data_IF_069098786216
#
_entry.id   IF_069098786216
#
_cell.length_a   1.000
_cell.length_b   1.000
_cell.length_c   1.000
_cell.angle_alpha   90.00
_cell.angle_beta   90.00
_cell.angle_gamma   90.00
#
_symmetry.space_group_name_H-M   'P 1'
#
loop_
_entity.id
_entity.type
_entity.pdbx_description
1 polymer ?
#
# COMPACT_ATOMS: atom_id res chain seq x y z
N UNK A 1 -13.09 -9.32 -28.79
CA UNK A 1 -12.85 -10.17 -27.73
C UNK A 1 -12.75 -9.25 -26.62
N UNK A 2 -14.24 -8.84 -25.97
CA UNK A 2 -15.06 -8.74 -24.69
C UNK A 2 -13.63 -8.58 -23.81
N UNK A 3 -14.18 -7.39 -23.23
CA UNK A 3 -13.06 -7.35 -21.70
C UNK A 3 -13.62 -8.57 -20.96
N UNK A 4 -12.57 -9.48 -20.47
CA UNK A 4 -13.31 -10.15 -19.45
C UNK A 4 -13.42 -9.33 -18.15
N UNK A 5 -14.54 -9.32 -17.68
CA UNK A 5 -15.11 -8.80 -16.19
C UNK A 5 -14.45 -9.16 -15.58
N UNK A 6 -13.30 -8.92 -15.14
CA UNK A 6 -12.30 -8.83 -13.85
C UNK A 6 -13.01 -9.41 -12.62
N UNK A 7 -13.30 -10.22 -11.83
CA UNK A 7 -14.03 -10.32 -10.61
C UNK A 7 -13.80 -9.50 -9.83
N UNK A 8 -15.35 -8.55 -9.49
CA UNK A 8 -15.52 -7.37 -8.81
C UNK A 8 -14.86 -7.33 -7.06
N UNK A 9 -13.82 -6.58 -6.91
CA UNK A 9 -13.67 -6.51 -4.84
C UNK A 9 -15.37 -6.86 -4.59
N UNK A 10 -16.38 -6.45 -4.75
CA UNK A 10 -17.65 -6.57 -4.60
C UNK A 10 -17.85 -8.24 -4.16
N UNK A 11 -17.46 -8.55 -5.44
CA UNK A 11 -17.42 -10.27 -5.48
C UNK A 11 -16.98 -11.23 -4.41
N UNK A 12 -15.42 -10.72 -4.09
CA UNK A 12 -14.53 -11.05 -3.12
C UNK A 12 -15.09 -10.91 -1.63
N UNK A 13 -15.48 -9.54 -1.77
CA UNK A 13 -16.31 -9.33 -0.52
C UNK A 13 -17.45 -9.75 0.48
N UNK A 14 -18.69 -10.81 -0.97
CA UNK A 14 -19.46 -11.58 0.07
C UNK A 14 -19.03 -12.74 -0.32
N UNK A 15 -17.97 -13.45 -1.01
CA UNK A 15 -17.13 -14.50 -0.35
C UNK A 15 -16.69 -14.87 0.78
N UNK A 16 -16.37 -13.76 1.01
CA UNK A 16 -15.83 -13.37 2.41
C UNK A 16 -16.11 -13.69 3.61
N UNK A 17 -17.75 -12.72 2.92
CA UNK A 17 -19.04 -12.87 4.58
C UNK A 17 -19.48 -14.18 4.57
N UNK A 18 -19.84 -14.77 2.97
CA UNK A 18 -20.37 -16.45 3.42
C UNK A 18 -19.56 -17.23 3.79
N UNK A 19 -17.76 -16.98 4.04
CA UNK A 19 -17.02 -17.87 4.10
C UNK A 19 -16.81 -17.94 5.88
N UNK A 20 -17.53 -16.64 6.39
CA UNK A 20 -17.26 -16.36 7.79
C UNK A 20 -18.46 -16.97 8.31
N UNK A 21 -19.45 -16.99 7.64
CA UNK A 21 -20.69 -17.14 8.06
C UNK A 21 -21.29 -18.67 7.68
N UNK A 22 -20.59 -19.80 7.62
CA UNK A 22 -20.08 -21.02 7.06
C UNK A 22 -19.01 -21.32 8.65
N UNK A 23 -18.53 -20.28 8.55
CA UNK A 23 -17.71 -20.74 10.05
C UNK A 23 -18.45 -20.70 11.34
N UNK A 24 -19.50 -19.53 11.51
CA UNK A 24 -19.93 -19.46 12.34
C UNK A 24 -21.57 -20.78 12.42
N UNK A 25 -21.33 -21.02 11.58
CA UNK A 25 -22.64 -21.98 11.34
C UNK A 25 -21.55 -23.52 12.14
N UNK A 26 -20.48 -24.09 11.46
CA UNK A 26 -19.83 -24.90 12.35
C UNK A 26 -19.68 -24.53 13.78
N UNK A 27 -19.17 -24.10 14.06
CA UNK A 27 -19.36 -22.99 15.66
C UNK A 27 -20.83 -23.75 16.19
N UNK A 28 -21.78 -23.51 15.52
CA UNK A 28 -22.94 -23.26 16.13
C UNK A 28 -23.25 -25.02 16.55
N UNK A 29 -23.11 -25.90 15.14
CA UNK A 29 -23.35 -27.34 15.35
C UNK A 29 -22.45 -27.93 15.94
N UNK A 30 -21.10 -27.28 16.30
CA UNK A 30 -20.13 -28.13 17.27
C UNK A 30 -20.76 -27.68 18.96
N UNK A 31 -21.73 -26.82 18.89
CA UNK A 31 -21.59 -26.56 20.12
C UNK A 31 -22.99 -27.12 20.94
N UNK A 32 -23.53 -27.51 19.69
CA UNK A 32 -25.07 -28.50 20.26
C UNK A 32 -24.86 -29.65 19.34
N UNK A 33 -23.83 -30.21 19.32
CA UNK A 33 -23.37 -31.90 18.91
C UNK A 33 -23.58 -32.50 19.39
N UNK A 34 -25.16 -33.22 18.47
CA UNK A 34 -25.28 -34.29 19.66
C UNK A 34 -26.41 -33.95 20.66
N UNK A 35 -26.76 -32.94 20.96
CA UNK A 35 -27.82 -32.38 22.07
C UNK A 35 -28.94 -32.52 21.82
N UNK A 36 -29.54 -33.06 20.76
CA UNK A 36 -30.97 -33.96 20.64
C UNK A 36 -30.64 -35.48 20.26
N UNK A 37 -30.69 -36.64 21.09
CA UNK A 37 -30.68 -37.89 21.40
C UNK A 37 -31.27 -38.80 19.58
N UNK A 38 -32.35 -37.56 18.99
CA UNK A 38 -33.22 -38.39 17.97
C UNK A 38 -32.75 -38.26 16.55
N UNK A 39 -32.07 -36.96 17.01
CA UNK A 39 -31.24 -36.12 15.45
C UNK A 39 -29.44 -36.20 15.58
N UNK A 40 -29.18 -37.03 14.31
CA UNK A 40 -27.77 -37.13 14.47
C UNK A 40 -26.94 -36.13 13.67
N UNK A 41 -25.98 -35.38 14.21
CA UNK A 41 -25.78 -33.59 13.78
C UNK A 41 -24.26 -34.14 12.86
N UNK A 42 -24.00 -35.12 13.00
CA UNK A 42 -22.81 -36.04 12.39
C UNK A 42 -22.96 -35.44 10.73
N UNK A 43 -23.61 -35.62 10.05
CA UNK A 43 -23.42 -36.08 8.63
C UNK A 43 -23.85 -34.55 8.13
N UNK A 44 -24.66 -33.41 8.54
CA UNK A 44 -24.60 -31.99 8.93
C UNK A 44 -23.51 -31.30 9.22
N UNK A 45 -22.67 -31.56 10.32
CA UNK A 45 -21.55 -31.25 10.33
C UNK A 45 -20.49 -31.39 8.93
N UNK A 46 -20.54 -32.60 8.79
CA UNK A 46 -19.29 -33.47 7.68
C UNK A 46 -19.86 -32.22 6.00
N UNK A 47 -21.22 -32.07 5.88
CA UNK A 47 -21.23 -31.09 4.87
C UNK A 47 -20.95 -29.87 5.10
N UNK A 48 -21.00 -29.30 6.53
CA UNK A 48 -20.58 -27.93 6.52
C UNK A 48 -19.36 -27.84 6.50
N UNK A 49 -18.79 -28.58 6.46
CA UNK A 49 -17.17 -28.62 6.43
C UNK A 49 -16.98 -28.82 5.11
N UNK A 50 -16.99 -29.65 4.14
CA UNK A 50 -17.45 -29.58 2.99
C UNK A 50 -17.52 -28.64 2.02
N UNK A 51 -18.69 -27.36 3.07
CA UNK A 51 -19.07 -26.48 2.36
C UNK A 51 -18.15 -25.52 2.25
N UNK A 52 -17.75 -24.97 3.63
CA UNK A 52 -16.37 -23.94 3.87
C UNK A 52 -14.96 -24.57 3.21
N UNK A 53 -14.45 -25.84 2.79
CA UNK A 53 -13.03 -25.71 1.80
C UNK A 53 -13.50 -25.61 0.46
N UNK A 54 -15.10 -25.27 0.00
CA UNK A 54 -15.36 -25.13 -1.48
C UNK A 54 -15.77 -23.20 -1.26
N UNK A 55 -16.23 -23.18 -0.79
CA UNK A 55 -16.13 -21.41 0.39
C UNK A 55 -14.59 -21.18 -0.13
N UNK A 56 -13.78 -21.60 0.72
CA UNK A 56 -11.98 -21.34 0.64
C UNK A 56 -11.49 -21.22 -0.44
N UNK A 57 -11.73 -22.44 -1.56
CA UNK A 57 -11.13 -22.49 -2.78
C UNK A 57 -11.74 -21.33 -3.30
N UNK A 58 -12.90 -21.41 -3.45
CA UNK A 58 -13.74 -20.09 -4.05
C UNK A 58 -12.87 -18.55 -3.87
N UNK A 59 -12.75 -18.22 -3.17
CA UNK A 59 -11.90 -17.06 -2.77
C UNK A 59 -10.80 -16.81 -2.98
N UNK A 60 -10.01 -17.81 -2.84
CA UNK A 60 -8.58 -18.41 -3.62
C UNK A 60 -8.60 -18.05 -4.92
N UNK A 61 -9.52 -18.68 -5.63
CA UNK A 61 -9.55 -18.64 -7.33
C UNK A 61 -10.02 -17.28 -7.88
N UNK A 62 -11.45 -16.70 -7.15
CA UNK A 62 -11.41 -15.42 -7.42
C UNK A 62 -10.26 -13.75 -6.99
N UNK A 63 -9.51 -14.44 -5.94
CA UNK A 63 -8.62 -13.65 -5.30
C UNK A 63 -7.35 -13.46 -6.07
N UNK A 64 -7.05 -14.85 -6.82
CA UNK A 64 -5.98 -14.52 -7.77
C UNK A 64 -6.20 -14.61 -9.63
N UNK A 65 -7.57 -14.92 -9.82
CA UNK A 65 -8.27 -13.92 -11.17
C UNK A 65 -8.42 -12.84 -11.07
N UNK A 66 -8.84 -11.74 -9.52
CA UNK A 66 -8.97 -10.38 -9.83
C UNK A 66 -7.71 -9.73 -9.09
N UNK A 67 -6.69 -10.64 -9.45
CA UNK A 67 -5.14 -9.46 -9.05
C UNK A 67 -4.60 -8.95 -10.38
N UNK A 68 -4.01 -7.83 -10.51
CA UNK A 68 -3.82 -7.00 -11.04
C UNK A 68 -2.56 -7.96 -12.03
N UNK A 69 -2.25 -7.72 -13.17
CA UNK A 69 -0.89 -7.94 -13.54
C UNK A 69 0.27 -7.30 -13.03
N UNK A 70 0.78 -8.15 -12.02
CA UNK A 70 2.35 -7.97 -11.51
C UNK A 70 3.45 -7.50 -12.62
N UNK A 71 4.46 -7.12 -12.88
CA UNK A 71 4.82 -6.97 -13.88
C UNK A 71 6.59 -8.28 -13.23
N UNK A 72 6.27 -8.58 -12.35
CA UNK A 72 7.21 -9.77 -11.93
C UNK A 72 6.68 -11.30 -12.04
N UNK A 73 4.76 -11.28 -12.18
CA UNK A 73 4.79 -12.42 -12.11
C UNK A 73 3.08 -12.36 -12.42
N UNK A 74 2.59 -12.51 -13.52
CA UNK A 74 1.21 -12.45 -13.94
C UNK A 74 0.24 -13.50 -12.91
N UNK A 75 -0.72 -12.88 -12.25
CA UNK A 75 -1.53 -14.19 -11.24
C UNK A 75 -1.27 -14.02 -9.77
N UNK A 76 -0.26 -13.26 -9.31
CA UNK A 76 0.18 -12.94 -8.10
C UNK A 76 -0.82 -11.56 -7.46
N UNK A 77 -1.06 -11.96 -6.43
CA UNK A 77 -1.76 -11.15 -5.22
C UNK A 77 -1.46 -9.93 -5.43
N UNK A 78 -2.13 -8.60 -5.22
CA UNK A 78 -1.09 -7.28 -5.21
C UNK A 78 -0.15 -7.32 -4.12
N UNK A 79 0.61 -6.50 -4.12
CA UNK A 79 2.00 -6.23 -3.02
C UNK A 79 1.45 -5.33 -1.90
N UNK A 80 1.14 -6.05 -0.92
CA UNK A 80 0.86 -5.18 0.16
C UNK A 80 2.21 -5.11 0.98
N UNK A 81 2.66 -4.30 1.70
CA UNK A 81 3.39 -3.27 2.53
C UNK A 81 3.49 -4.79 3.67
N UNK A 82 4.66 -5.38 4.27
CA UNK A 82 4.11 -6.12 5.54
C UNK A 82 3.84 -5.62 6.86
N UNK A 83 4.17 -3.92 6.80
CA UNK A 83 3.72 -3.15 8.35
C UNK A 83 2.37 -3.08 8.43
N UNK A 84 1.24 -3.04 7.00
CA UNK A 84 -0.05 -2.89 6.78
C UNK A 84 -0.32 -4.92 7.11
N UNK A 85 0.02 -5.58 6.84
CA UNK A 85 -0.51 -7.07 7.21
C UNK A 85 -0.39 -6.92 8.82
N UNK A 86 0.59 -6.64 9.18
CA UNK A 86 0.91 -6.24 10.82
C UNK A 86 0.24 -5.58 11.69
N UNK A 87 -0.60 -4.50 11.17
CA UNK A 87 -1.46 -3.84 11.27
C UNK A 87 -2.73 -4.42 11.73
N UNK A 88 -3.27 -5.13 10.74
CA UNK A 88 -5.02 -6.24 10.56
C UNK A 88 -4.45 -7.32 11.44
N UNK A 89 -2.86 -7.81 11.77
CA UNK A 89 -3.08 -9.02 12.61
C UNK A 89 -3.33 -8.03 14.22
N UNK A 90 -2.46 -7.13 14.33
CA UNK A 90 -2.88 -6.12 15.85
C UNK A 90 -4.36 -5.90 15.81
N UNK A 91 -5.15 -6.11 15.04
CA UNK A 91 -6.62 -5.45 14.86
C UNK A 91 -6.66 -3.81 15.03
N UNK A 92 -5.43 -3.49 14.54
CA UNK A 92 -5.40 -1.83 14.19
C UNK A 92 -6.24 -1.79 12.93
N UNK A 93 -6.53 -0.65 12.74
CA UNK A 93 -7.30 -0.01 11.29
C UNK A 93 -6.17 0.47 10.47
N UNK A 94 -6.32 -0.68 9.18
CA UNK A 94 -4.69 -0.17 8.16
C UNK A 94 -4.81 1.20 7.24
N UNK A 95 -5.74 1.91 7.48
CA UNK A 95 -5.87 3.48 7.19
C UNK A 95 -5.15 4.28 7.87
N UNK A 96 -4.52 3.76 9.04
CA UNK A 96 -4.14 4.55 9.62
C UNK A 96 -2.49 4.78 9.27
N UNK A 97 -2.11 3.87 8.34
CA UNK A 97 -0.64 3.53 7.99
C UNK A 97 -1.12 4.62 6.97
N UNK A 98 -2.02 3.98 5.94
CA UNK A 98 -1.67 5.18 4.55
C UNK A 98 -2.09 6.50 4.97
N UNK A 99 -2.62 6.71 5.76
CA UNK A 99 -2.86 8.44 7.09
C UNK A 99 -1.17 8.57 6.77
N UNK A 100 -0.40 8.17 7.87
CA UNK A 100 0.64 8.32 8.28
C UNK A 100 1.62 7.86 7.07
N UNK A 101 1.79 7.23 6.28
CA UNK A 101 2.59 7.23 5.20
C UNK A 101 2.65 8.08 4.32
N UNK A 102 1.71 9.09 3.73
CA UNK A 102 1.32 10.31 3.41
C UNK A 102 1.21 11.36 4.19
N UNK A 103 1.44 11.33 5.73
CA UNK A 103 2.25 12.45 6.39
C UNK A 103 3.45 12.38 6.58
N UNK A 104 3.90 11.30 6.50
CA UNK A 104 5.53 10.77 6.61
C UNK A 104 6.37 11.15 5.41
N UNK A 105 5.39 11.11 3.75
CA UNK A 105 5.99 11.72 2.11
C UNK A 105 6.00 12.93 2.53
N UNK A 106 4.61 14.09 3.09
CA UNK A 106 4.70 15.55 2.88
C UNK A 106 5.86 15.93 3.84
N UNK A 107 6.14 15.42 5.33
CA UNK A 107 6.64 15.90 5.89
C UNK A 107 8.58 15.88 5.63
N UNK A 108 8.50 14.20 4.96
CA UNK A 108 9.78 14.11 3.98
C UNK A 108 10.40 15.40 2.95
N UNK A 109 9.34 15.45 1.77
CA UNK A 109 9.47 16.61 1.02
C UNK A 109 9.62 17.90 1.21
N UNK A 110 8.93 18.03 2.19
CA UNK A 110 8.92 20.03 2.95
C UNK A 110 10.19 19.81 3.67
N UNK A 111 11.10 18.82 4.26
CA UNK A 111 12.12 18.96 4.98
C UNK A 111 13.40 18.98 3.96
N UNK A 112 13.22 18.08 2.82
CA UNK A 112 14.22 18.10 1.71
C UNK A 112 14.35 19.68 1.06
N UNK A 113 12.95 19.86 0.67
CA UNK A 113 13.38 21.24 -0.37
C UNK A 113 13.46 22.19 0.59
N UNK A 114 13.58 22.12 2.67
CA UNK A 114 14.15 23.45 3.41
C UNK A 114 15.63 22.90 3.08
N UNK A 115 15.95 21.89 3.39
CA UNK A 115 17.48 21.36 3.63
C UNK A 115 17.97 22.04 2.40
N UNK A 116 17.64 21.79 0.91
CA UNK A 116 18.19 22.24 -0.63
C UNK A 116 17.82 23.93 -0.68
N UNK A 117 17.38 24.71 -0.13
CA UNK A 117 16.98 25.70 0.50
C UNK A 117 18.42 26.35 1.30
N UNK A 118 18.14 25.89 2.05
CA UNK A 118 19.33 26.10 2.89
C UNK A 118 20.94 26.06 2.47
N UNK A 119 21.24 24.92 1.97
CA UNK A 119 22.50 24.50 1.54
C UNK A 119 22.13 25.67 -0.21
N UNK A 120 21.35 26.19 -0.80
CA UNK A 120 21.72 26.79 -1.74
C UNK A 120 21.84 28.77 -1.25
N UNK A 121 21.12 28.80 -0.39
CA UNK A 121 21.52 29.90 0.63
C UNK A 121 23.58 30.27 1.89
N UNK A 122 23.53 29.17 1.79
CA UNK A 122 25.02 28.76 2.23
C UNK A 122 25.80 28.68 1.23
N UNK A 123 25.40 27.83 -0.10
CA UNK A 123 26.36 28.66 -1.05
C UNK A 123 26.01 29.54 -1.76
N UNK A 124 25.10 30.31 -1.62
CA UNK A 124 25.49 32.12 -2.13
C UNK A 124 26.51 32.64 -1.18
N UNK A 125 26.12 32.43 0.11
CA UNK A 125 26.71 33.28 1.05
C UNK A 125 28.57 33.32 1.30
N UNK A 126 28.49 32.09 0.66
CA UNK A 126 30.02 31.49 0.63
C UNK A 126 30.78 31.94 -0.69
N UNK A 127 30.29 31.72 -1.65
CA UNK A 127 30.62 32.72 -3.00
C UNK A 127 30.81 33.94 -3.00
N UNK A 128 29.93 34.71 -2.43
CA UNK A 128 29.97 36.29 -2.38
C UNK A 128 31.61 36.62 -1.30
N UNK A 129 31.33 35.65 -0.18
CA UNK A 129 32.90 35.76 0.39
C UNK A 129 33.67 35.51 0.16
N UNK A 130 34.09 34.18 -0.85
CA UNK A 130 35.10 34.05 -1.55
C UNK A 130 35.48 35.16 -3.09
N UNK A 131 34.69 35.72 -3.66
CA UNK A 131 34.35 36.64 -4.14
C UNK A 131 35.51 38.56 -3.75
N UNK A 132 35.21 38.26 -2.60
CA UNK A 132 35.74 39.42 -1.62
C UNK A 132 36.65 39.06 -1.38
N UNK A 133 37.52 37.87 -0.63
CA UNK A 133 38.15 37.55 -0.22
C UNK A 133 39.55 37.24 -1.28
N UNK A 134 39.01 36.73 -1.90
CA UNK A 134 39.85 36.41 -3.51
C UNK A 134 39.39 36.84 -4.73
N UNK A 135 39.87 37.54 -5.34
CA UNK A 135 39.12 38.33 -6.47
C UNK A 135 39.70 37.83 -7.83
N UNK A 136 40.42 36.46 -7.56
CA UNK A 136 41.16 36.27 -8.60
C UNK A 136 40.21 35.05 -9.06
N UNK A 137 39.36 34.50 -7.95
CA UNK A 137 38.64 33.11 -8.52
C UNK A 137 37.27 33.84 -8.76
N UNK A 138 37.03 34.78 -9.24
CA UNK A 138 35.39 35.29 -9.43
C UNK A 138 34.83 34.74 -11.07
N UNK A 139 35.89 34.18 -11.15
CA UNK A 139 35.00 33.56 -12.93
C UNK A 139 35.29 32.06 -12.25
N UNK A 140 35.69 31.81 -11.30
CA UNK A 140 35.58 30.16 -11.21
C UNK A 140 34.40 29.91 -10.37
N UNK A 141 34.14 31.05 -9.25
CA UNK A 141 33.07 30.85 -8.49
C UNK A 141 31.73 30.82 -9.66
N UNK A 142 31.85 31.94 -10.65
CA UNK A 142 30.90 31.81 -11.34
C UNK A 142 30.31 30.87 -12.00
N UNK A 143 31.47 30.36 -12.94
CA UNK A 143 31.63 28.76 -13.35
C UNK A 143 30.58 27.30 -12.63
N UNK A 144 31.19 27.51 -11.26
CA UNK A 144 30.71 26.29 -10.44
C UNK A 144 29.09 27.18 -9.68
N UNK A 145 28.95 28.37 -9.90
CA UNK A 145 27.59 28.42 -9.48
C UNK A 145 26.29 28.25 -10.89
N UNK A 146 26.74 28.76 -11.99
CA UNK A 146 26.46 28.12 -13.15
C UNK A 146 25.94 26.44 -13.19
N UNK A 147 27.08 25.91 -13.35
CA UNK A 147 27.24 24.33 -13.39
C UNK A 147 26.24 23.63 -12.49
N UNK A 148 26.27 24.47 -11.32
CA UNK A 148 24.89 23.96 -10.28
C UNK A 148 23.87 24.69 -10.14
N UNK A 149 23.45 25.09 -11.57
CA UNK A 149 22.06 25.20 -11.51
C UNK A 149 20.94 24.24 -12.01
N UNK A 150 21.48 23.37 -12.70
CA UNK A 150 20.78 22.35 -13.76
C UNK A 150 20.30 21.11 -13.14
N UNK A 151 20.15 20.72 -11.80
CA UNK A 151 19.51 19.72 -11.17
C UNK A 151 18.16 20.54 -10.42
N UNK A 152 16.95 20.97 -10.62
CA UNK A 152 15.74 20.85 -9.74
C UNK A 152 15.15 21.78 -9.91
N UNK A 153 15.18 22.88 -10.74
CA UNK A 153 14.03 24.25 -11.08
C UNK A 153 13.00 23.70 -12.40
N UNK A 154 12.69 22.57 -11.60
CA UNK A 154 11.18 22.57 -12.34
C UNK A 154 10.19 24.01 -11.63
N UNK A 155 9.66 24.97 -12.96
CA UNK A 155 9.02 26.48 -12.63
C UNK A 155 7.62 25.66 -12.67
N UNK A 156 6.58 25.87 -11.13
CA UNK A 156 5.41 25.00 -11.43
C UNK A 156 5.15 26.39 -12.32
N UNK A 157 3.69 25.95 -13.14
CA UNK A 157 3.35 26.70 -14.41
C UNK A 157 3.03 27.84 -13.62
N UNK A 158 2.47 29.38 -13.77
CA UNK A 158 1.65 30.05 -13.94
C UNK A 158 0.68 29.90 -14.65
N UNK A 159 -0.68 29.79 -14.00
CA UNK A 159 -1.98 29.50 -15.46
C UNK A 159 -2.70 31.36 -14.40
N UNK A 160 -2.70 32.04 -15.81
CA UNK A 160 -3.74 32.63 -15.80
C UNK A 160 -4.93 32.12 -15.66
#
# INVERSE_FOLDING_TARGET
MAPLDKPTPEELEQQLKDTIQDLYQILVQVTTYNATPSAPTAPALADSVQALSHSLQRVHMTATAGAPPSPDLPGALPKIPPELVQYVENGRNPDIYTREFVELVRRGNQLMKGKMNAFAQFRDVLADHVERGMPELREDVGRVLEGGKVVGSGKPGGGL
#
